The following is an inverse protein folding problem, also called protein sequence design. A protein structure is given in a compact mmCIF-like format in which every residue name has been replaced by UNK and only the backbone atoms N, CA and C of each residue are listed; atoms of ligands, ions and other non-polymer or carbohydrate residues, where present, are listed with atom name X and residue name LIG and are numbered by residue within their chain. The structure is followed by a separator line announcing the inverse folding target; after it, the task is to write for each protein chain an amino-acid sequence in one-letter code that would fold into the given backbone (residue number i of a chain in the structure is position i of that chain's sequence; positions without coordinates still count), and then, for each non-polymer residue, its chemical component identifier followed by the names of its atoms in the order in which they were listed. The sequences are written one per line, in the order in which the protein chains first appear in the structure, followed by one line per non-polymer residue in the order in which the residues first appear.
data_IF_182005900194
#
_entry.id   IF_182005900194
#
_cell.length_a   1.000
_cell.length_b   1.000
_cell.length_c   1.000
_cell.angle_alpha   90.00
_cell.angle_beta   90.00
_cell.angle_gamma   90.00
#
_symmetry.space_group_name_H-M   'P 1'
#
loop_
_entity.id
_entity.type
_entity.pdbx_description
1 polymer ?
#
# COMPACT_ATOMS: atom_id res chain seq x y z
N UNK A 1 -11.15 -31.55 -9.55
CA UNK A 1 -10.81 -30.32 -9.02
C UNK A 1 -12.17 -29.72 -9.44
N UNK A 2 -11.93 -28.70 -7.66
CA UNK A 2 -13.03 -27.46 -7.52
C UNK A 2 -12.88 -26.40 -7.97
N UNK A 3 -13.05 -25.83 -8.74
CA UNK A 3 -13.11 -24.32 -8.91
C UNK A 3 -13.31 -23.70 -7.87
N UNK A 4 -11.90 -22.80 -7.91
CA UNK A 4 -11.76 -22.06 -6.86
C UNK A 4 -12.24 -20.50 -7.58
N UNK A 5 -12.91 -19.61 -7.14
CA UNK A 5 -13.26 -18.47 -7.68
C UNK A 5 -11.96 -17.35 -7.07
N UNK A 6 -12.14 -16.39 -7.87
CA UNK A 6 -11.39 -14.99 -6.48
C UNK A 6 -11.55 -14.68 -5.87
N UNK A 7 -13.30 -15.08 -5.49
CA UNK A 7 -13.63 -14.63 -4.16
C UNK A 7 -12.94 -15.39 -2.82
N UNK A 8 -12.94 -17.00 -3.22
CA UNK A 8 -12.12 -17.97 -2.46
C UNK A 8 -10.87 -17.46 -2.34
N UNK A 9 -10.20 -17.04 -3.29
CA UNK A 9 -8.22 -16.50 -2.88
C UNK A 9 -8.20 -15.40 -2.20
N UNK A 10 -9.46 -14.22 -2.09
CA UNK A 10 -9.58 -13.53 -1.05
C UNK A 10 -9.85 -13.79 0.47
N UNK A 11 -10.35 -14.60 0.40
CA UNK A 11 -11.37 -15.23 2.21
C UNK A 11 -10.11 -15.86 2.47
N UNK A 12 -9.43 -16.62 1.71
CA UNK A 12 -8.46 -17.62 2.52
C UNK A 12 -6.75 -16.73 2.68
N UNK A 13 -6.75 -15.20 1.97
CA UNK A 13 -5.75 -14.59 2.26
C UNK A 13 -6.16 -13.97 3.66
N UNK A 14 -7.09 -13.11 3.70
CA UNK A 14 -7.86 -13.01 4.96
C UNK A 14 -7.58 -13.33 6.29
N UNK A 15 -8.38 -15.02 6.43
CA UNK A 15 -8.23 -16.18 7.26
C UNK A 15 -6.36 -16.75 7.28
N UNK A 16 -5.62 -16.93 6.55
CA UNK A 16 -4.19 -16.78 6.43
C UNK A 16 -3.86 -15.93 7.42
N UNK A 17 -3.99 -14.31 7.08
CA UNK A 17 -3.37 -12.93 8.07
C UNK A 17 -3.93 -13.34 9.45
N UNK A 18 -5.29 -13.65 9.54
CA UNK A 18 -5.61 -13.79 10.80
C UNK A 18 -5.05 -15.19 11.30
N UNK A 19 -5.24 -16.42 11.19
CA UNK A 19 -5.09 -17.26 11.98
C UNK A 19 -3.11 -17.16 12.34
N UNK A 20 -2.46 -16.53 11.63
CA UNK A 20 -0.93 -16.55 11.88
C UNK A 20 -0.93 -15.58 12.84
N UNK A 21 -1.16 -14.19 12.49
CA UNK A 21 -1.84 -13.45 13.91
C UNK A 21 -1.99 -13.67 15.06
N UNK A 22 -3.36 -14.58 14.93
CA UNK A 22 -3.49 -15.20 16.41
C UNK A 22 -2.71 -16.35 17.06
N UNK A 23 -1.95 -16.90 16.10
CA UNK A 23 -0.52 -17.76 16.16
C UNK A 23 0.65 -17.12 16.82
N UNK A 24 0.87 -16.08 16.12
CA UNK A 24 2.00 -15.03 16.71
C UNK A 24 1.63 -14.74 18.26
N UNK A 25 0.51 -14.12 18.53
CA UNK A 25 0.06 -13.83 20.10
C UNK A 25 -0.07 -14.66 21.01
N UNK A 26 -0.46 -16.16 20.50
CA UNK A 26 -0.55 -17.40 21.50
C UNK A 26 0.63 -17.88 21.33
N UNK A 27 1.77 -17.54 21.06
CA UNK A 27 3.44 -17.72 21.08
C UNK A 27 4.16 -16.65 22.30
N UNK A 28 2.86 -15.90 22.38
CA UNK A 28 3.48 -14.23 22.89
C UNK A 28 4.75 -13.43 21.76
N UNK A 29 4.61 -13.98 20.75
CA UNK A 29 5.65 -13.25 19.90
C UNK A 29 4.96 -12.07 19.39
N UNK A 30 4.25 -11.10 20.41
CA UNK A 30 3.29 -9.89 19.96
C UNK A 30 4.34 -8.70 19.10
N UNK A 31 4.58 -8.10 18.19
CA UNK A 31 4.47 -7.85 17.30
C UNK A 31 6.19 -8.51 16.16
N UNK A 32 5.77 -9.18 16.13
CA UNK A 32 7.50 -9.82 15.72
C UNK A 32 6.02 -10.60 13.93
N UNK A 33 4.89 -10.74 14.38
CA UNK A 33 4.06 -10.75 12.61
C UNK A 33 3.78 -9.90 12.30
N UNK A 34 4.29 -10.05 10.44
CA UNK A 34 4.17 -8.87 9.69
C UNK A 34 3.96 -9.73 8.39
N UNK A 35 2.42 -8.90 8.02
CA UNK A 35 2.76 -8.94 6.42
C UNK A 35 3.22 -8.61 5.61
N UNK A 36 3.82 -9.05 4.21
CA UNK A 36 4.70 -8.30 3.45
C UNK A 36 4.25 -8.96 2.21
N UNK A 37 4.19 -7.65 1.63
CA UNK A 37 3.35 -8.03 -0.14
C UNK A 37 4.95 -8.50 -1.07
N UNK A 38 4.39 -9.63 -1.73
CA UNK A 38 5.14 -10.69 -2.90
C UNK A 38 6.06 -9.59 -3.72
N UNK A 39 5.12 -8.09 -3.76
CA UNK A 39 5.85 -7.55 -4.64
C UNK A 39 6.25 -7.79 -5.92
N UNK A 40 6.64 -6.58 -7.29
CA UNK A 40 7.47 -6.52 -8.07
C UNK A 40 8.89 -6.38 -7.66
N UNK A 41 10.29 -7.29 -8.23
CA UNK A 41 11.41 -7.44 -8.12
C UNK A 41 11.84 -7.57 -7.05
N UNK A 42 12.97 -6.63 -6.40
CA UNK A 42 13.85 -6.85 -5.34
C UNK A 42 13.39 -6.40 -4.07
N UNK A 43 12.73 -5.49 -4.14
CA UNK A 43 12.20 -4.75 -2.61
C UNK A 43 12.04 -5.78 -1.24
N UNK A 44 10.59 -6.52 -1.79
CA UNK A 44 10.11 -7.72 -1.01
C UNK A 44 11.29 -8.47 -0.02
N UNK A 45 11.91 -8.93 -1.12
CA UNK A 45 13.20 -9.84 -1.10
C UNK A 45 14.23 -9.08 -0.22
N UNK A 46 14.60 -7.62 -0.04
CA UNK A 46 15.41 -6.69 0.35
C UNK A 46 14.86 -6.98 2.21
N UNK A 47 13.29 -6.21 2.15
CA UNK A 47 12.58 -6.27 3.39
C UNK A 47 12.69 -7.83 4.25
N UNK A 48 12.30 -8.56 3.59
CA UNK A 48 12.64 -9.63 4.15
C UNK A 48 13.70 -9.87 4.85
N UNK A 49 14.92 -9.90 4.16
CA UNK A 49 16.38 -10.05 4.49
C UNK A 49 16.65 -8.82 5.95
N UNK A 50 16.25 -7.94 5.78
CA UNK A 50 16.16 -7.00 7.16
C UNK A 50 15.29 -6.99 8.09
N UNK A 51 14.19 -8.01 8.07
CA UNK A 51 13.19 -8.00 8.72
C UNK A 51 14.05 -9.21 9.53
N UNK A 52 14.77 -10.21 8.98
CA UNK A 52 15.54 -11.28 9.71
C UNK A 52 17.05 -10.89 10.09
N UNK A 53 17.39 -10.30 9.63
CA UNK A 53 18.76 -9.74 9.57
C UNK A 53 19.79 -8.30 10.07
N UNK A 54 18.30 -7.56 10.16
CA UNK A 54 18.70 -6.26 10.68
C UNK A 54 17.28 -5.50 11.22
N UNK A 55 17.31 -6.61 12.56
CA UNK A 55 16.09 -6.16 13.50
C UNK A 55 16.23 -4.71 14.02
N UNK A 56 17.38 -3.88 14.37
CA UNK A 56 17.00 -2.80 14.69
C UNK A 56 16.98 -1.45 14.06
N UNK A 57 16.44 -1.79 12.68
CA UNK A 57 16.60 -0.81 11.64
C UNK A 57 15.04 -0.91 11.84
N UNK A 58 14.98 0.61 11.80
CA UNK A 58 13.09 1.17 11.53
C UNK A 58 12.36 0.98 10.51
N UNK A 59 11.16 0.18 10.90
CA UNK A 59 10.31 0.27 9.81
C UNK A 59 8.97 1.01 9.63
N UNK A 60 9.30 1.73 8.22
CA UNK A 60 8.18 2.56 7.71
C UNK A 60 7.49 1.99 6.33
N UNK A 61 6.37 3.00 6.96
CA UNK A 61 5.02 3.23 5.76
C UNK A 61 5.72 4.05 5.10
N UNK A 62 5.89 4.63 3.86
CA UNK A 62 5.63 5.51 3.09
C UNK A 62 4.17 5.65 2.35
N UNK A 63 4.01 6.89 2.75
CA UNK A 63 2.25 7.58 2.47
C UNK A 63 2.80 8.84 1.44
N UNK A 64 1.81 8.66 0.20
CA UNK A 64 2.04 9.40 -0.52
C UNK A 64 0.82 9.55 -2.05
N UNK A 65 0.76 10.76 -2.46
CA UNK A 65 -0.60 10.37 -3.30
C UNK A 65 -0.59 9.47 -4.49
N UNK A 66 -1.20 8.52 -4.70
CA UNK A 66 -1.47 7.74 -5.92
C UNK A 66 -2.23 8.15 -6.85
N UNK A 67 -3.90 8.59 -6.45
CA UNK A 67 -4.42 8.81 -7.36
C UNK A 67 -4.25 10.06 -7.60
N UNK A 68 -4.86 10.55 -8.79
CA UNK A 68 -4.42 12.40 -9.66
C UNK A 68 -2.63 12.54 -9.78
N UNK A 69 -2.20 11.57 -9.88
CA UNK A 69 -0.66 12.03 -9.58
C UNK A 69 -0.23 11.54 -11.21
N UNK A 70 -0.70 10.48 -11.24
CA UNK A 70 -0.39 9.52 -12.70
C UNK A 70 -0.12 9.93 -13.82
N UNK A 71 -0.80 11.14 -14.16
CA UNK A 71 -0.59 11.84 -15.56
C UNK A 71 0.46 13.14 -15.44
N UNK A 72 1.17 13.03 -14.38
CA UNK A 72 2.22 13.97 -14.29
C UNK A 72 3.44 13.24 -14.08
N UNK A 73 4.19 13.46 -14.96
CA UNK A 73 5.71 12.58 -14.93
C UNK A 73 6.28 13.34 -14.24
N UNK A 74 6.66 14.89 -14.02
CA UNK A 74 7.96 14.96 -13.15
C UNK A 74 7.54 13.97 -11.39
N UNK A 75 6.13 14.60 -10.83
CA UNK A 75 5.64 14.14 -9.46
C UNK A 75 5.55 12.52 -9.10
N UNK A 76 5.78 12.04 -10.62
CA UNK A 76 6.19 10.16 -10.40
C UNK A 76 7.84 9.95 -10.28
N UNK A 77 8.44 10.73 -10.72
CA UNK A 77 9.67 11.29 -10.98
C UNK A 77 10.11 11.18 -9.31
N UNK A 78 9.61 12.60 -8.95
CA UNK A 78 9.97 12.51 -7.20
C UNK A 78 9.44 11.20 -6.27
N UNK A 79 8.29 11.00 -6.64
CA UNK A 79 7.39 10.12 -6.03
C UNK A 79 8.64 8.27 -5.94
N UNK A 80 9.40 8.50 -7.03
CA UNK A 80 9.96 7.40 -7.22
C UNK A 80 11.24 7.31 -6.73
N UNK A 81 11.61 8.87 -6.51
CA UNK A 81 13.19 9.19 -5.52
C UNK A 81 12.77 9.04 -4.22
N UNK A 82 11.69 9.58 -4.11
CA UNK A 82 11.10 9.20 -2.32
C UNK A 82 11.20 8.08 -2.28
N UNK A 83 10.65 7.00 -3.01
CA UNK A 83 10.02 5.56 -2.35
C UNK A 83 11.82 4.87 -2.25
N UNK A 84 12.18 5.38 -3.42
CA UNK A 84 13.59 4.59 -3.11
C UNK A 84 14.48 4.93 -1.99
N UNK A 85 14.77 6.33 -1.63
CA UNK A 85 15.18 6.49 -0.36
C UNK A 85 14.81 6.20 1.19
N UNK A 86 13.25 5.76 1.11
CA UNK A 86 12.31 4.88 2.44
C UNK A 86 13.10 3.72 2.01
N UNK A 87 13.13 2.71 0.69
CA UNK A 87 13.82 1.25 0.37
C UNK A 87 15.02 1.36 0.80
N UNK A 88 15.97 2.48 1.00
CA UNK A 88 17.17 2.29 1.30
C UNK A 88 17.68 2.35 2.36
N UNK A 89 17.35 3.39 3.34
CA UNK A 89 17.33 4.04 4.82
C UNK A 89 16.56 2.92 5.67
N UNK A 90 15.17 1.82 4.97
CA UNK A 90 14.24 1.63 6.23
C UNK A 90 13.61 0.07 5.70
N UNK A 91 13.11 -0.44 6.94
CA UNK A 91 12.52 -1.68 6.14
C UNK A 91 10.98 -1.01 5.57
N UNK A 92 11.43 -0.58 4.57
CA UNK A 92 9.67 -0.18 3.78
C UNK A 92 8.54 -1.29 3.81
N UNK A 93 7.61 -0.93 4.47
CA UNK A 93 5.83 -1.49 3.99
C UNK A 93 5.47 -0.85 2.77
N UNK A 94 5.71 -0.67 1.96
CA UNK A 94 5.18 0.24 0.32
C UNK A 94 3.96 -0.45 -0.37
N UNK A 95 3.25 0.62 -0.08
CA UNK A 95 1.70 0.02 -0.60
C UNK A 95 1.58 0.20 -1.93
N UNK A 96 2.69 1.30 -2.76
CA UNK A 96 2.60 0.87 -4.16
C UNK A 96 3.02 -0.25 -4.60
N UNK A 97 3.98 -1.38 -3.67
CA UNK A 97 4.96 -2.57 -4.43
C UNK A 97 2.64 -3.59 -4.54
N UNK A 98 1.58 -2.67 -4.43
CA UNK A 98 0.40 -3.80 -4.55
C UNK A 98 0.06 -3.07 -5.70
N UNK A 99 -0.86 -4.53 -6.74
CA UNK A 99 -0.88 -3.47 -7.84
C UNK A 99 -2.46 -4.50 -7.85
N UNK A 100 -3.38 -4.85 -7.33
CA UNK A 100 -5.01 -4.89 -7.11
C UNK A 100 -5.80 -3.96 -8.01
N UNK A 101 -5.24 -2.98 -7.92
CA UNK A 101 -6.49 -2.00 -8.78
C UNK A 101 -6.16 -1.82 -9.94
N UNK A 102 -4.97 -2.01 -10.29
CA UNK A 102 -4.90 -2.09 -11.94
C UNK A 102 -5.56 -3.23 -13.00
N UNK A 103 -5.68 -4.30 -11.60
CA UNK A 103 -6.42 -5.60 -12.26
C UNK A 103 -8.07 -5.02 -12.22
N UNK A 104 -8.68 -4.50 -11.24
CA UNK A 104 -10.02 -4.06 -11.88
C UNK A 104 -10.50 -2.83 -12.69
N UNK A 105 -9.11 -2.25 -12.71
CA UNK A 105 -9.82 -1.28 -13.85
C UNK A 105 -9.15 -1.88 -15.46
N UNK A 106 -8.48 -2.54 -15.73
CA UNK A 106 -8.36 -3.64 -16.69
C UNK A 106 -9.45 -4.19 -17.10
N UNK A 107 -10.49 -4.51 -15.90
CA UNK A 107 -11.37 -5.36 -16.16
C UNK A 107 -12.51 -4.36 -16.24
N UNK A 108 -12.51 -3.18 -15.61
CA UNK A 108 -13.33 -2.14 -16.24
C UNK A 108 -13.46 -2.03 -17.50
N UNK A 109 -12.26 -1.55 -18.28
CA UNK A 109 -11.89 -1.32 -19.86
C UNK A 109 -12.70 -2.31 -20.75
N UNK A 110 -12.19 -3.63 -19.87
CA UNK A 110 -12.23 -5.03 -21.31
C UNK A 110 -14.34 -5.28 -21.01
N UNK A 111 -14.70 -4.54 -20.12
CA UNK A 111 -16.04 -5.07 -19.76
C UNK A 111 -16.79 -3.57 -20.70
N UNK A 112 -16.31 -2.34 -20.74
CA UNK A 112 -16.55 -1.47 -21.75
C UNK A 112 -16.27 -1.80 -23.16
N UNK A 113 -15.37 -2.17 -23.81
CA UNK A 113 -14.94 -2.74 -24.93
C UNK A 113 -15.96 -4.82 -25.59
N UNK A 114 -16.87 -5.16 -24.71
CA UNK A 114 -17.30 -6.07 -24.40
C UNK A 114 -16.62 -7.23 -24.58
N UNK A 115 -15.46 -7.43 -23.33
CA UNK A 115 -14.59 -8.10 -23.61
C UNK A 115 -14.88 -9.21 -22.54
N UNK A 116 -14.88 -10.70 -22.61
CA UNK A 116 -15.46 -11.56 -21.59
C UNK A 116 -14.38 -12.01 -20.94
N UNK A 117 -12.73 -11.47 -21.26
CA UNK A 117 -11.94 -12.28 -20.60
C UNK A 117 -10.43 -11.19 -21.11
N UNK A 118 -9.48 -11.06 -19.44
CA UNK A 118 -8.90 -10.34 -19.54
C UNK A 118 -7.04 -11.37 -19.60
N UNK A 119 -6.09 -10.76 -20.21
CA UNK A 119 -5.08 -11.77 -19.86
C UNK A 119 -4.05 -10.52 -18.99
N UNK A 120 -3.16 -11.52 -18.01
CA UNK A 120 -2.67 -11.18 -16.86
C UNK A 120 -1.59 -11.88 -16.45
N UNK A 121 -0.07 -11.29 -16.74
CA UNK A 121 0.99 -11.79 -16.53
C UNK A 121 1.17 -12.26 -14.50
N UNK A 122 0.95 -13.21 -14.38
CA UNK A 122 1.41 -14.03 -12.82
C UNK A 122 2.14 -14.62 -12.99
N UNK A 123 3.49 -14.50 -12.41
CA UNK A 123 4.36 -15.34 -12.05
C UNK A 123 5.20 -16.26 -13.04
N UNK A 124 5.45 -15.34 -14.56
CA UNK A 124 5.62 -16.10 -15.47
C UNK A 124 4.54 -17.04 -16.25
N UNK A 125 3.25 -17.11 -15.66
CA UNK A 125 2.40 -17.32 -16.55
C UNK A 125 1.17 -16.39 -16.71
N UNK A 126 0.69 -16.27 -18.26
CA UNK A 126 -0.46 -15.93 -18.77
C UNK A 126 -1.90 -16.48 -18.37
N UNK A 127 -2.37 -15.51 -17.23
CA UNK A 127 -3.53 -16.50 -17.43
C UNK A 127 -4.74 -15.10 -17.27
N UNK A 128 -5.69 -16.15 -17.79
CA UNK A 128 -7.39 -15.73 -18.54
C UNK A 128 -8.00 -15.13 -17.11
N UNK A 129 -8.64 -14.07 -16.58
CA UNK A 129 -9.23 -14.25 -15.65
C UNK A 129 -10.51 -13.46 -16.57
N UNK A 130 -11.87 -14.19 -15.80
CA UNK A 130 -13.02 -13.57 -16.33
C UNK A 130 -13.77 -12.59 -15.66
N UNK A 131 -13.89 -11.34 -16.86
CA UNK A 131 -13.95 -10.60 -16.29
C UNK A 131 -15.23 -10.17 -15.32
N UNK A 132 -16.19 -10.33 -15.58
CA UNK A 132 -17.59 -10.90 -14.45
C UNK A 132 -17.12 -10.64 -13.18
N UNK A 133 -16.34 -12.16 -13.28
CA UNK A 133 -15.42 -12.34 -11.67
C UNK A 133 -14.88 -11.37 -11.08
N UNK A 134 -14.03 -10.46 -11.50
CA UNK A 134 -13.20 -9.58 -11.14
C UNK A 134 -14.24 -8.55 -10.91
N UNK A 135 -15.01 -8.09 -11.39
CA UNK A 135 -15.77 -7.22 -11.23
C UNK A 135 -16.67 -7.26 -10.12
N UNK A 136 -17.33 -8.72 -9.78
CA UNK A 136 -17.88 -9.25 -8.88
C UNK A 136 -17.13 -9.05 -7.16
N UNK A 137 -15.91 -9.08 -7.55
CA UNK A 137 -14.93 -9.01 -6.46
C UNK A 137 -14.45 -7.44 -6.46
N UNK A 138 -15.12 -6.82 -6.76
CA UNK A 138 -14.26 -5.16 -6.69
C UNK A 138 -14.70 -4.68 -5.48
N UNK A 139 -15.36 -4.78 -4.88
CA UNK A 139 -15.56 -4.04 -3.45
C UNK A 139 -14.90 -4.93 -2.37
N UNK A 140 -14.86 -6.37 -2.63
CA UNK A 140 -13.91 -7.45 -1.50
C UNK A 140 -12.10 -6.81 -2.14
N UNK A 141 -11.98 -5.99 -3.25
CA UNK A 141 -10.67 -5.66 -3.04
C UNK A 141 -10.33 -3.70 -2.58
N UNK A 142 -11.84 -3.41 -2.80
CA UNK A 142 -11.19 -2.15 -2.18
C UNK A 142 -11.66 -2.03 -0.77
N UNK A 143 -12.21 -3.25 -0.05
CA UNK A 143 -11.90 -3.56 1.33
C UNK A 143 -10.89 -3.92 2.09
N UNK A 144 -10.33 -4.88 0.95
CA UNK A 144 -9.32 -5.27 1.48
C UNK A 144 -7.80 -4.66 1.67
N UNK A 145 -7.48 -3.59 -0.14
CA UNK A 145 -6.75 -2.42 0.17
C UNK A 145 -6.95 -1.57 1.71
N UNK A 146 -7.82 -1.36 2.19
CA UNK A 146 -7.90 -0.58 3.18
C UNK A 146 -7.82 -0.97 4.33
N UNK A 147 -7.93 -2.16 4.54
CA UNK A 147 -8.07 -3.08 5.98
C UNK A 147 -6.12 -3.07 6.08
N UNK A 148 -5.54 -3.29 4.75
CA UNK A 148 -4.00 -3.63 4.66
C UNK A 148 -3.38 -2.55 4.90
N UNK A 149 -3.48 -1.97 4.09
CA UNK A 149 -2.92 -0.39 4.43
C UNK A 149 -2.88 0.02 5.69
N UNK A 150 -4.09 -0.01 6.13
CA UNK A 150 -3.79 0.23 8.28
C UNK A 150 -2.96 -1.13 8.91
N UNK A 151 -3.20 -2.04 8.22
CA UNK A 151 -2.29 -3.56 8.68
C UNK A 151 -0.67 -2.85 8.49
N UNK A 152 -0.14 -2.61 7.57
CA UNK A 152 0.81 -1.84 7.41
C UNK A 152 1.12 -1.45 7.45
N UNK A 153 0.55 -0.07 8.32
CA UNK A 153 0.82 1.14 9.12
C UNK A 153 1.27 0.29 10.98
N UNK A 154 0.47 -0.14 10.91
CA UNK A 154 0.56 -0.99 12.31
C UNK A 154 1.61 -1.72 12.47
N UNK A 155 2.28 -2.65 11.60
CA UNK A 155 3.48 -3.10 11.91
C UNK A 155 4.74 -2.31 11.88
N UNK A 156 4.29 -0.83 11.15
CA UNK A 156 5.55 0.11 11.00
C UNK A 156 5.54 0.73 12.30
N UNK A 157 6.89 1.64 12.61
CA UNK A 157 7.26 2.38 13.76
C UNK A 157 7.12 3.87 13.39
N UNK A 158 6.99 4.19 12.07
CA UNK A 158 6.87 5.27 11.85
C UNK A 158 5.91 5.55 10.09
N UNK A 159 5.23 6.37 10.18
CA UNK A 159 4.85 6.65 8.59
C UNK A 159 5.66 8.35 8.31
N UNK A 160 6.42 7.78 6.86
CA UNK A 160 6.61 9.19 6.42
C UNK A 160 5.69 9.60 5.30
N UNK A 161 4.93 10.58 5.03
CA UNK A 161 3.96 11.08 3.80
C UNK A 161 4.96 12.14 3.17
N UNK A 162 4.65 11.84 1.83
CA UNK A 162 4.94 12.94 0.84
C UNK A 162 4.18 13.37 0.39
N UNK A 163 4.02 14.54 0.27
CA UNK A 163 3.14 15.92 -0.15
C UNK A 163 4.15 16.60 -0.74
N UNK A 164 3.25 15.94 -2.57
CA UNK A 164 3.56 16.97 -3.65
C UNK A 164 3.54 18.09 -3.59
N UNK A 165 3.63 18.82 -4.25
CA UNK A 165 3.09 20.16 -5.14
C UNK A 165 2.48 19.67 -6.54
N UNK A 166 1.16 19.83 -6.68
CA UNK A 166 0.57 19.37 -8.02
C UNK A 166 0.42 20.98 -9.07
N UNK A 167 0.48 20.43 -10.30
CA UNK A 167 0.13 21.53 -11.38
C UNK A 167 -1.05 22.81 -10.62
N UNK A 168 -0.71 23.88 -10.62
CA UNK A 168 -1.62 25.19 -9.88
C UNK A 168 -0.98 25.57 -8.58
N UNK A 169 -0.32 24.61 -7.90
CA UNK A 169 0.14 24.92 -6.49
C UNK A 169 -0.37 24.45 -5.15
N UNK A 170 -1.35 23.86 -5.65
CA UNK A 170 -2.16 23.20 -4.62
C UNK A 170 -1.49 22.00 -4.07
N UNK A 171 -1.64 21.37 -3.03
CA UNK A 171 -1.15 20.18 -2.45
C UNK A 171 -1.37 19.23 -2.91
N UNK A 172 -0.68 17.97 -3.13
CA UNK A 172 -0.80 16.28 -3.76
C UNK A 172 -1.29 15.69 -2.34
N UNK A 173 -2.69 16.18 -1.61
CA UNK A 173 -3.21 15.80 -0.40
C UNK A 173 -4.32 14.86 -0.85
N UNK A 174 -4.41 14.10 -0.63
CA UNK A 174 -5.52 12.65 -1.20
C UNK A 174 -6.28 12.65 0.31
N UNK A 175 -7.40 12.38 0.14
CA UNK A 175 -8.46 11.69 1.61
C UNK A 175 -7.83 10.30 1.91
N UNK A 176 -7.20 9.45 1.18
CA UNK A 176 -6.33 8.50 1.51
C UNK A 176 -4.89 8.50 2.86
N UNK A 177 -4.27 9.44 1.98
CA UNK A 177 -3.23 10.11 3.07
C UNK A 177 -3.16 11.09 4.15
N UNK A 178 -5.14 11.42 4.20
CA UNK A 178 -4.97 12.16 4.82
C UNK A 178 -5.64 10.69 6.93
N UNK A 179 -6.42 9.77 5.56
CA UNK A 179 -6.60 9.05 6.62
C UNK A 179 -5.48 8.28 7.55
N UNK A 180 -4.81 7.78 6.29
CA UNK A 180 -3.43 7.19 6.92
C UNK A 180 -2.54 7.56 7.75
N UNK A 181 -2.24 9.33 7.82
CA UNK A 181 -1.59 9.90 8.61
C UNK A 181 -2.47 10.08 10.19
N UNK A 182 -4.27 10.22 10.14
CA UNK A 182 -4.61 10.22 11.44
C UNK A 182 -4.98 8.56 12.02
N UNK A 183 -5.08 7.81 11.07
CA UNK A 183 -4.63 6.26 11.51
C UNK A 183 -3.17 6.27 12.47
N UNK A 184 -2.04 6.61 11.71
CA UNK A 184 -0.60 6.70 12.00
C UNK A 184 -1.12 7.30 13.67
N UNK A 185 -1.33 8.45 13.78
CA UNK A 185 -1.68 9.05 14.96
C UNK A 185 -1.99 8.41 16.00
N UNK A 186 -3.73 8.32 16.14
CA UNK A 186 -4.18 7.71 16.65
C UNK A 186 -3.62 5.98 17.54
N UNK A 187 -2.51 5.29 16.46
CA UNK A 187 -2.01 3.93 16.80
C UNK A 187 -0.43 4.56 17.62
N UNK A 188 -0.54 5.77 17.92
CA UNK A 188 1.04 5.97 17.93
C UNK A 188 1.98 6.12 17.66
N UNK A 189 2.11 6.20 16.14
CA UNK A 189 3.23 6.02 15.51
C UNK A 189 4.18 7.48 15.16
N UNK A 190 5.63 7.08 14.99
CA UNK A 190 6.00 8.47 14.67
C UNK A 190 5.79 9.29 13.02
N UNK A 191 4.92 10.19 13.37
CA UNK A 191 4.58 10.61 12.36
C UNK A 191 4.96 11.77 11.34
N UNK A 192 5.65 11.93 9.84
CA UNK A 192 6.23 12.69 9.71
C UNK A 192 6.18 12.97 7.99
N UNK A 193 5.94 14.13 8.02
CA UNK A 193 5.11 14.95 6.79
C UNK A 193 6.03 15.87 6.22
N UNK A 194 6.52 15.61 4.98
CA UNK A 194 7.39 16.04 3.89
C UNK A 194 6.63 16.94 2.89
N UNK A 195 6.38 18.41 3.15
CA UNK A 195 5.37 19.15 2.51
C UNK A 195 6.26 20.03 1.47
N UNK A 196 5.97 19.76 0.44
CA UNK A 196 6.40 20.79 -0.37
C UNK A 196 5.91 21.78 -1.49
N UNK A 197 4.26 21.96 -1.23
CA UNK A 197 3.76 22.88 -1.55
C UNK A 197 4.07 24.32 -1.19
N UNK A 198 3.98 25.64 -1.54
CA UNK A 198 4.31 26.52 -1.45
C UNK A 198 3.26 26.79 -0.15
N UNK A 199 1.85 26.80 -0.26
CA UNK A 199 0.79 26.68 0.56
C UNK A 199 0.97 26.48 1.75
N UNK A 200 0.66 26.75 3.11
CA UNK A 200 0.63 26.21 4.43
C UNK A 200 0.13 25.13 4.54
N UNK A 201 0.34 24.06 5.19
CA UNK A 201 -0.02 22.65 5.55
C UNK A 201 -1.61 23.23 6.07
N UNK A 202 -2.27 21.98 6.57
CA UNK A 202 -3.81 22.62 7.25
C UNK A 202 -3.34 22.18 8.99
N UNK A 203 -3.67 23.04 9.62
CA UNK A 203 -3.90 22.60 10.79
C UNK A 203 -4.16 20.97 11.50
N UNK A 204 -4.54 20.06 10.42
CA UNK A 204 -5.13 18.88 10.59
C UNK A 204 -4.04 18.11 10.83
N UNK A 205 -3.08 18.39 9.36
CA UNK A 205 -1.51 18.15 8.86
C UNK A 205 -0.73 18.10 9.84
N UNK A 206 -0.21 18.99 10.49
CA UNK A 206 0.44 19.41 11.82
C UNK A 206 -0.26 19.38 13.24
N UNK A 207 -1.39 19.40 13.60
CA UNK A 207 -1.67 18.20 15.05
C UNK A 207 -0.86 16.97 14.95
N UNK A 208 -1.14 16.44 13.56
CA UNK A 208 -1.05 14.63 13.42
C UNK A 208 0.25 14.48 13.58
N UNK A 209 1.25 15.32 13.02
CA UNK A 209 2.48 15.28 12.57
C UNK A 209 3.50 15.00 14.01
N UNK A 210 4.42 14.27 14.05
CA UNK A 210 5.19 14.61 15.24
C UNK A 210 6.60 15.80 14.36
N UNK A 211 6.53 16.01 13.08
CA UNK A 211 7.66 16.71 12.88
C UNK A 211 6.91 16.87 10.69
N UNK A 212 6.99 18.25 10.49
CA UNK A 212 7.23 18.72 9.22
C UNK A 212 7.94 19.99 8.62
N UNK A 213 9.24 19.00 8.20
CA UNK A 213 10.24 19.73 7.86
C UNK A 213 9.99 20.79 6.06
#
# INVERSE_FOLDING_TARGET
DLEHSLKDLMVWREEEILATELLSCGLGAIGKFVVLARGSGDSASKALFRLMFRPQMKRVYPSYPMSHVMDCPEIMAELASFRWAMQEHFIAFDPGDLEEKKLHFRALEAAERGEKFIQVDVADQQINFDVDEILGVARDIHAQIYARDFKLIDQSDMIISYIPQLPGGGAGLSSGVERELQHAHEATKEVYVIWRPAIKPSPFVTETASAVP
#
